data_IF_662779465271
#
_entry.id   IF_662779465271
#
_cell.length_a   1.000
_cell.length_b   1.000
_cell.length_c   1.000
_cell.angle_alpha   90.00
_cell.angle_beta   90.00
_cell.angle_gamma   90.00
#
_symmetry.space_group_name_H-M   'P 1'
#
loop_
_entity.id
_entity.type
_entity.pdbx_description
1 polymer ?
#
# COMPACT_ATOMS: atom_id res chain seq x y z
N UNK A 1 55.66 -12.63 26.94
CA UNK A 1 54.37 -11.62 26.27
C UNK A 1 53.52 -12.00 25.26
N UNK A 2 53.13 -13.21 25.27
CA UNK A 2 52.27 -13.96 24.26
C UNK A 2 51.13 -14.42 25.10
N UNK A 3 50.50 -14.23 25.76
CA UNK A 3 49.38 -14.77 26.72
C UNK A 3 47.86 -13.45 26.31
N UNK A 4 48.57 -12.21 26.29
CA UNK A 4 46.99 -11.01 25.88
C UNK A 4 46.49 -11.43 24.33
N UNK A 5 47.51 -11.51 23.65
CA UNK A 5 46.77 -11.96 22.20
C UNK A 5 45.78 -13.08 21.98
N UNK A 6 45.85 -14.31 22.68
CA UNK A 6 44.74 -14.90 22.72
C UNK A 6 43.53 -14.58 23.52
N UNK A 7 43.12 -14.15 24.48
CA UNK A 7 42.26 -13.56 24.73
C UNK A 7 41.39 -12.43 23.55
N UNK A 8 42.23 -11.94 23.00
CA UNK A 8 41.69 -10.81 21.79
C UNK A 8 40.78 -11.64 20.81
N UNK A 9 41.45 -12.63 20.10
CA UNK A 9 40.98 -13.61 19.60
C UNK A 9 39.63 -14.39 19.73
N UNK A 10 39.56 -14.52 20.87
CA UNK A 10 38.03 -15.08 21.20
C UNK A 10 36.61 -14.21 21.30
N UNK A 11 37.28 -12.78 21.39
CA UNK A 11 36.18 -12.26 21.35
C UNK A 11 35.46 -11.92 19.76
N UNK A 12 36.72 -11.68 18.92
CA UNK A 12 35.96 -12.35 17.59
C UNK A 12 35.19 -12.88 16.80
N UNK A 13 35.32 -14.01 17.54
CA UNK A 13 34.39 -14.84 16.99
C UNK A 13 32.84 -15.04 17.43
N UNK A 14 32.48 -14.25 18.87
CA UNK A 14 31.45 -14.17 18.95
C UNK A 14 30.45 -12.94 18.32
N UNK A 15 31.39 -11.71 17.68
CA UNK A 15 30.93 -10.83 16.98
C UNK A 15 30.14 -11.31 15.76
N UNK A 16 30.99 -12.62 15.02
CA UNK A 16 30.41 -12.57 13.70
C UNK A 16 29.12 -14.17 13.60
N UNK A 17 28.47 -14.31 14.96
CA UNK A 17 27.01 -14.28 15.30
C UNK A 17 25.78 -13.37 14.66
N UNK A 18 26.29 -11.64 14.03
CA UNK A 18 25.28 -10.82 14.43
C UNK A 18 24.93 -11.23 12.56
N UNK A 19 25.35 -11.57 11.67
CA UNK A 19 24.40 -12.14 10.28
C UNK A 19 23.37 -12.48 10.49
N UNK A 20 22.48 -11.92 10.21
CA UNK A 20 20.70 -12.27 10.21
C UNK A 20 20.42 -13.84 9.40
N UNK A 21 20.75 -14.67 10.14
CA UNK A 21 21.10 -16.23 9.45
C UNK A 21 20.02 -17.09 9.07
N UNK A 22 18.65 -16.09 8.94
CA UNK A 22 17.71 -16.62 9.29
C UNK A 22 17.04 -17.12 7.65
N UNK A 23 16.68 -18.09 7.25
CA UNK A 23 16.08 -18.71 6.23
C UNK A 23 15.54 -17.93 5.69
N UNK A 24 14.81 -18.21 4.42
CA UNK A 24 14.19 -17.42 3.46
C UNK A 24 12.76 -17.77 3.65
N UNK A 25 11.82 -16.25 4.37
CA UNK A 25 10.50 -16.52 4.50
C UNK A 25 9.73 -15.51 3.75
N UNK A 26 8.27 -15.88 3.48
CA UNK A 26 7.40 -15.11 2.97
C UNK A 26 5.82 -15.00 4.13
N UNK A 27 5.45 -14.14 4.03
CA UNK A 27 4.15 -13.83 4.83
C UNK A 27 2.67 -14.51 4.18
N UNK A 28 2.28 -15.17 4.91
CA UNK A 28 1.02 -15.76 4.35
C UNK A 28 -0.34 -14.97 4.40
N UNK A 29 -1.02 -15.05 3.94
CA UNK A 29 -2.25 -14.15 4.27
C UNK A 29 -3.48 -14.93 3.28
N UNK A 30 -4.33 -15.03 4.20
CA UNK A 30 -5.71 -15.81 3.61
C UNK A 30 -6.84 -15.06 3.60
N UNK A 31 -7.34 -14.60 2.49
CA UNK A 31 -8.79 -13.58 2.39
C UNK A 31 -9.69 -14.20 2.14
N UNK A 32 -10.88 -13.97 3.12
CA UNK A 32 -12.28 -14.04 2.08
C UNK A 32 -12.69 -12.80 2.11
N UNK A 33 -13.01 -12.11 1.18
CA UNK A 33 -13.79 -10.31 0.74
C UNK A 33 -15.02 -11.23 -0.32
N UNK A 34 -16.17 -9.92 0.32
CA UNK A 34 -17.82 -10.26 -0.50
C UNK A 34 -17.81 -8.73 -0.48
N UNK A 35 -17.83 -7.83 -1.96
CA UNK A 35 -17.77 -6.59 -2.39
C UNK A 35 -18.53 -6.25 -3.28
N UNK A 36 -19.60 -5.43 -2.51
CA UNK A 36 -20.92 -5.18 -4.09
C UNK A 36 -20.23 -4.13 -4.68
N UNK A 37 -20.31 -3.61 -6.07
CA UNK A 37 -19.94 -2.88 -6.66
C UNK A 37 -21.25 -2.90 -7.78
N UNK A 38 -21.32 -0.71 -7.41
CA UNK A 38 -22.21 -0.17 -8.08
C UNK A 38 -21.69 0.63 -9.43
N UNK A 39 -21.82 0.10 -10.26
CA UNK A 39 -21.14 -0.06 -11.90
C UNK A 39 -21.58 1.67 -12.31
N UNK A 40 -23.20 2.21 -11.80
CA UNK A 40 -23.24 3.53 -12.32
C UNK A 40 -22.70 4.16 -11.61
N UNK A 41 -22.48 4.28 -10.52
CA UNK A 41 -21.82 5.51 -9.50
C UNK A 41 -20.40 4.91 -9.80
N UNK A 42 -19.41 3.97 -9.80
CA UNK A 42 -18.29 3.50 -10.01
C UNK A 42 -17.83 3.53 -8.58
N UNK A 43 -18.47 3.03 -7.65
CA UNK A 43 -18.04 2.54 -6.13
C UNK A 43 -18.73 1.77 -6.04
N UNK A 44 -17.85 0.92 -4.93
CA UNK A 44 -17.95 -0.10 -4.18
C UNK A 44 -18.04 0.12 -2.39
N UNK A 45 -18.91 -1.07 -1.94
CA UNK A 45 -18.75 -1.45 -0.65
C UNK A 45 -18.23 -3.04 -0.33
N UNK A 46 -17.35 -3.12 0.71
CA UNK A 46 -17.29 -4.36 0.80
C UNK A 46 -16.52 -4.50 2.30
N UNK A 47 -16.73 -6.03 2.18
CA UNK A 47 -15.94 -6.52 3.96
C UNK A 47 -14.95 -7.47 3.72
N UNK A 48 -13.82 -7.73 4.21
CA UNK A 48 -12.89 -8.59 4.08
C UNK A 48 -12.24 -9.45 5.49
N UNK A 49 -12.41 -10.44 5.78
CA UNK A 49 -11.81 -11.53 6.77
C UNK A 49 -10.59 -11.84 6.09
N UNK A 50 -9.41 -11.23 6.61
CA UNK A 50 -8.03 -11.66 6.48
C UNK A 50 -7.69 -12.85 7.55
N UNK A 51 -6.88 -13.78 7.37
CA UNK A 51 -6.36 -14.27 8.39
C UNK A 51 -4.70 -14.48 7.69
N UNK A 52 -4.01 -13.79 9.05
CA UNK A 52 -2.65 -13.53 8.78
C UNK A 52 -1.69 -14.36 9.39
N UNK A 53 -0.67 -14.77 8.94
CA UNK A 53 0.24 -15.73 9.94
C UNK A 53 1.43 -14.80 9.83
N UNK A 54 2.61 -14.91 10.43
CA UNK A 54 3.67 -14.03 11.00
C UNK A 54 4.94 -15.40 10.69
N UNK A 55 5.30 -15.19 9.44
CA UNK A 55 6.25 -16.31 9.46
C UNK A 55 7.26 -15.62 9.33
N UNK A 56 7.62 -14.75 10.04
CA UNK A 56 8.85 -13.94 10.17
C UNK A 56 9.78 -14.48 11.44
N UNK A 57 10.67 -14.29 11.51
CA UNK A 57 11.37 -14.30 12.86
C UNK A 57 11.27 -13.20 14.26
N UNK A 58 10.77 -12.17 13.47
CA UNK A 58 10.41 -11.10 14.53
C UNK A 58 9.08 -10.93 14.83
N UNK A 59 8.83 -10.24 15.93
CA UNK A 59 7.84 -9.58 16.75
C UNK A 59 6.88 -9.14 15.84
N UNK A 60 5.68 -9.08 15.16
CA UNK A 60 5.16 -7.85 14.98
C UNK A 60 4.42 -6.84 15.54
N UNK A 61 4.47 -5.68 15.81
CA UNK A 61 3.90 -4.76 15.87
C UNK A 61 2.83 -3.74 15.47
N UNK A 62 3.01 -3.91 13.85
CA UNK A 62 2.15 -3.05 13.28
C UNK A 62 2.13 -4.07 11.83
N UNK A 63 1.04 -3.34 10.98
CA UNK A 63 0.84 -4.16 9.86
C UNK A 63 0.50 -3.03 9.24
N UNK A 64 0.51 -3.11 7.75
CA UNK A 64 -0.02 -2.09 6.83
C UNK A 64 -0.82 -2.86 5.49
N UNK A 65 -1.77 -2.02 5.11
CA UNK A 65 -2.64 -1.97 3.75
C UNK A 65 -2.04 -0.85 3.49
N UNK A 66 -2.11 -1.14 1.88
CA UNK A 66 -2.23 -0.82 0.63
C UNK A 66 -3.64 0.26 0.13
N UNK A 67 -3.92 1.21 -0.21
CA UNK A 67 -4.96 1.90 -0.27
C UNK A 67 -4.67 2.69 -1.19
N UNK A 68 -4.43 2.31 -2.69
CA UNK A 68 -3.37 3.07 -3.43
C UNK A 68 -4.41 3.70 -4.48
N UNK A 69 -5.37 3.44 -4.59
CA UNK A 69 -6.72 4.55 -5.14
C UNK A 69 -6.52 5.78 -4.72
N UNK A 70 -6.14 6.40 -3.42
CA UNK A 70 -5.82 7.68 -3.00
C UNK A 70 -4.85 8.47 -3.46
N UNK A 71 -3.97 7.27 -4.59
CA UNK A 71 -2.93 8.35 -5.09
C UNK A 71 -3.15 9.32 -6.36
N UNK A 72 -4.98 8.91 -6.81
CA UNK A 72 -5.75 9.51 -7.37
C UNK A 72 -6.67 10.93 -7.16
N UNK A 73 -5.93 11.72 -6.07
CA UNK A 73 -6.66 12.85 -5.60
C UNK A 73 -6.09 13.56 -5.75
N UNK A 74 -6.48 15.13 -6.10
CA UNK A 74 -5.84 16.26 -6.07
C UNK A 74 -5.04 16.40 -4.57
N UNK A 75 -3.78 16.83 -4.99
CA UNK A 75 -2.96 17.13 -3.32
C UNK A 75 -1.95 15.70 -2.84
N UNK A 76 -2.61 14.64 -3.54
CA UNK A 76 -1.60 13.06 -3.20
C UNK A 76 -0.31 13.37 -3.55
N UNK A 77 0.41 12.61 -2.96
CA UNK A 77 1.99 12.47 -3.21
C UNK A 77 2.10 12.04 -4.80
N UNK A 78 1.31 11.59 -5.12
CA UNK A 78 1.33 11.49 -7.05
C UNK A 78 1.07 12.29 -7.16
N UNK A 79 -0.69 13.22 -6.80
CA UNK A 79 -0.16 14.83 -7.83
C UNK A 79 0.95 15.58 -7.54
N UNK A 80 1.63 15.74 -6.46
CA UNK A 80 2.95 16.47 -5.95
C UNK A 80 3.95 16.37 -6.89
N UNK A 81 3.89 14.83 -6.39
CA UNK A 81 5.04 14.52 -7.77
C UNK A 81 5.29 15.00 -9.18
N UNK A 82 3.99 14.75 -10.05
CA UNK A 82 3.66 15.14 -10.95
C UNK A 82 3.80 16.73 -11.42
N UNK A 83 3.54 17.59 -10.53
CA UNK A 83 3.80 18.79 -10.62
C UNK A 83 5.18 19.12 -10.27
N UNK A 84 6.01 18.43 -9.68
CA UNK A 84 7.92 18.63 -9.51
C UNK A 84 8.68 18.19 -10.40
N UNK A 85 8.60 16.72 -10.97
CA UNK A 85 9.73 15.98 -12.34
C UNK A 85 9.27 17.02 -13.29
N UNK A 86 10.32 16.67 -13.96
CA UNK A 86 11.02 17.36 -15.28
C UNK A 86 10.10 16.13 -15.93
N UNK A 87 10.33 15.36 -16.09
CA UNK A 87 9.60 14.26 -17.02
C UNK A 87 8.50 13.38 -16.23
N UNK A 88 7.74 13.69 -16.57
CA UNK A 88 6.25 12.84 -16.05
C UNK A 88 6.05 12.11 -16.50
N UNK A 89 5.76 10.98 -16.44
CA UNK A 89 4.92 9.90 -17.30
C UNK A 89 3.50 10.43 -18.13
N UNK A 90 3.88 10.45 -19.50
CA UNK A 90 3.47 11.38 -19.87
C UNK A 90 1.50 10.72 -20.25
N UNK A 91 1.34 9.56 -19.85
CA UNK A 91 0.28 9.72 -19.88
C UNK A 91 -1.25 10.15 -18.67
N UNK A 92 0.29 10.61 -17.61
CA UNK A 92 -0.82 11.45 -16.61
C UNK A 92 -0.83 12.75 -16.79
N UNK A 93 -0.20 12.89 -17.30
CA UNK A 93 -0.39 14.74 -18.00
C UNK A 93 -0.79 15.35 -18.60
N UNK A 94 -0.75 16.12 -19.22
CA UNK A 94 -1.39 17.02 -20.27
C UNK A 94 -0.18 17.90 -20.70
N UNK A 95 0.23 18.14 -21.73
CA UNK A 95 0.97 19.03 -22.42
C UNK A 95 0.30 20.15 -22.79
N UNK A 96 0.52 21.18 -21.71
CA UNK A 96 -0.03 22.70 -22.28
C UNK A 96 1.00 23.68 -23.10
N UNK A 97 2.16 23.31 -23.28
CA UNK A 97 3.18 24.02 -23.95
C UNK A 97 3.26 23.59 -25.62
N UNK A 98 4.41 23.63 -26.03
CA UNK A 98 4.94 23.12 -27.21
C UNK A 98 5.17 21.42 -27.14
N UNK A 99 5.51 20.84 -28.51
CA UNK A 99 6.32 19.45 -28.82
C UNK A 99 7.89 19.95 -27.84
N UNK A 100 8.43 21.42 -28.33
CA UNK A 100 10.04 21.68 -28.57
C UNK A 100 9.89 22.47 -26.88
N UNK A 101 9.14 22.76 -26.64
CA UNK A 101 9.12 23.36 -25.18
C UNK A 101 8.06 23.08 -24.41
N UNK A 102 8.24 21.62 -23.71
CA UNK A 102 6.55 21.16 -23.04
C UNK A 102 6.44 21.71 -21.58
N UNK A 103 5.50 22.10 -21.83
CA UNK A 103 4.46 22.18 -20.27
C UNK A 103 3.58 21.47 -19.37
N UNK A 104 4.27 20.78 -18.77
CA UNK A 104 3.11 19.40 -18.21
C UNK A 104 1.96 19.77 -16.78
N UNK A 105 1.15 19.74 -17.21
CA UNK A 105 0.19 19.76 -16.38
C UNK A 105 -0.62 18.59 -15.44
N UNK A 106 -0.64 18.14 -14.27
CA UNK A 106 -0.92 16.81 -13.81
C UNK A 106 -2.86 16.98 -13.68
N UNK A 107 -2.58 15.65 -14.61
CA UNK A 107 -4.34 15.09 -14.90
C UNK A 107 -4.70 14.99 -13.71
N UNK A 108 -4.53 14.50 -12.69
CA UNK A 108 -4.67 14.38 -10.94
C UNK A 108 -5.18 15.71 -10.63
N UNK A 109 -4.65 16.78 -10.64
CA UNK A 109 -4.96 18.12 -10.01
C UNK A 109 -6.30 18.78 -10.40
N UNK A 110 -6.92 17.95 -11.64
CA UNK A 110 -8.09 18.51 -12.31
C UNK A 110 -9.38 17.72 -12.44
N UNK A 111 -8.78 16.45 -10.83
CA UNK A 111 -9.89 15.77 -11.26
C UNK A 111 -11.42 16.42 -10.03
N UNK A 112 -12.41 16.15 -10.22
CA UNK A 112 -13.38 16.35 -9.55
C UNK A 112 -13.53 15.03 -8.80
N UNK A 113 -14.73 15.32 -7.27
CA UNK A 113 -14.92 14.42 -6.39
C UNK A 113 -15.59 13.10 -6.82
N UNK A 114 -16.67 13.07 -8.22
CA UNK A 114 -16.98 11.88 -8.79
C UNK A 114 -16.06 11.22 -9.98
N UNK A 115 -14.71 11.65 -9.83
CA UNK A 115 -13.86 11.39 -10.63
C UNK A 115 -12.39 10.94 -10.29
N UNK A 116 -12.00 11.28 -8.53
CA UNK A 116 -11.13 10.78 -8.13
C UNK A 116 -11.19 9.52 -7.51
N UNK A 117 -9.89 8.71 -7.15
CA UNK A 117 -10.00 7.64 -6.48
C UNK A 117 -9.93 7.31 -5.18
N UNK A 118 -10.22 6.42 -4.72
CA UNK A 118 -10.25 6.61 -3.13
C UNK A 118 -10.11 4.83 -2.36
N UNK A 119 -9.95 4.70 -1.44
CA UNK A 119 -10.35 3.04 -0.47
C UNK A 119 -10.13 4.04 0.63
N UNK A 120 -11.74 3.86 1.75
CA UNK A 120 -12.11 4.55 2.89
C UNK A 120 -11.94 3.11 3.55
N UNK A 121 -11.29 3.33 4.77
CA UNK A 121 -11.53 2.20 6.07
C UNK A 121 -12.77 2.73 7.20
N UNK A 122 -13.80 1.79 7.01
CA UNK A 122 -14.84 2.77 7.77
C UNK A 122 -14.75 1.89 9.34
N UNK A 123 -13.95 0.50 9.34
CA UNK A 123 -14.24 -0.44 10.53
C UNK A 123 -12.89 -1.10 10.04
N UNK A 124 -12.47 -1.32 11.71
CA UNK A 124 -10.94 -2.64 11.62
C UNK A 124 -11.07 -3.08 12.82
N UNK A 125 -10.41 -4.56 12.82
CA UNK A 125 -11.13 -5.38 13.84
C UNK A 125 -9.48 -6.46 13.88
N UNK A 126 -9.04 -6.67 15.20
CA UNK A 126 -7.80 -7.56 14.91
C UNK A 126 -8.83 -9.01 16.34
N UNK A 127 -8.88 -9.57 15.74
CA UNK A 127 -9.12 -11.30 17.00
C UNK A 127 -10.68 -10.61 17.58
N UNK A 128 -11.55 -10.20 16.80
CA UNK A 128 -12.72 -9.33 17.38
C UNK A 128 -12.91 -8.05 18.14
N UNK A 129 -11.56 -7.40 18.25
CA UNK A 129 -11.44 -5.97 19.14
C UNK A 129 -11.12 -5.16 18.01
N UNK A 130 -11.75 -3.95 17.89
CA UNK A 130 -11.38 -2.30 17.26
C UNK A 130 -9.98 -2.39 17.64
N UNK A 131 -9.25 -2.14 16.12
CA UNK A 131 -7.72 -1.46 16.36
C UNK A 131 -7.39 -0.06 16.08
N UNK A 132 -6.21 0.74 16.31
CA UNK A 132 -6.22 1.68 15.84
C UNK A 132 -5.19 2.04 14.95
N UNK A 133 -5.71 2.84 13.50
CA UNK A 133 -5.22 2.81 12.43
C UNK A 133 -4.60 4.50 11.98
N UNK A 134 -4.04 4.77 11.29
CA UNK A 134 -3.93 6.07 10.66
C UNK A 134 -3.73 5.69 9.18
N UNK A 135 -4.53 6.68 8.40
CA UNK A 135 -3.86 7.31 6.89
C UNK A 135 -3.38 7.81 6.82
N UNK A 136 -1.88 7.46 5.74
CA UNK A 136 -0.79 8.25 5.65
C UNK A 136 -0.50 8.56 3.79
N UNK A 137 -1.30 9.08 3.08
CA UNK A 137 -1.46 8.81 1.89
C UNK A 137 -2.33 7.88 1.19
N UNK A 138 -1.18 6.21 0.53
CA UNK A 138 -1.81 5.33 0.28
C UNK A 138 -1.46 4.33 1.07
N UNK A 139 -1.28 4.52 2.04
CA UNK A 139 -0.57 3.15 3.24
C UNK A 139 -1.53 3.44 5.03
N UNK A 140 -2.33 2.48 5.10
CA UNK A 140 -3.12 2.52 6.30
C UNK A 140 -1.93 2.06 7.10
N UNK A 141 -1.84 2.53 7.92
CA UNK A 141 -0.73 2.10 9.45
C UNK A 141 -1.71 1.53 10.48
N UNK A 142 -1.58 0.36 10.66
CA UNK A 142 -2.44 -0.51 11.75
C UNK A 142 -1.29 -0.67 12.94
N UNK A 143 -2.28 0.08 14.25
CA UNK A 143 -0.99 -0.51 15.28
C UNK A 143 -1.63 -1.62 16.04
N UNK A 144 -1.37 -3.00 16.14
CA UNK A 144 -1.52 -3.76 16.92
C UNK A 144 -2.01 -3.76 18.19
N UNK A 145 -3.36 -4.41 18.77
CA UNK A 145 -3.70 -4.52 20.14
C UNK A 145 -2.99 -5.58 20.44
N UNK A 146 -2.62 -6.89 20.20
CA UNK A 146 -1.54 -7.85 20.43
C UNK A 146 -0.54 -7.43 19.61
N UNK A 147 1.05 -8.13 19.61
CA UNK A 147 2.01 -8.12 18.50
C UNK A 147 1.45 -9.60 18.00
N UNK A 148 2.20 -10.20 16.89
CA UNK A 148 2.10 -11.27 16.30
C UNK A 148 3.43 -11.82 16.55
N UNK A 149 3.39 -12.92 17.09
CA UNK A 149 4.55 -13.71 17.20
C UNK A 149 5.29 -14.33 16.06
N UNK A 150 6.44 -15.28 15.77
CA UNK A 150 6.86 -16.11 15.23
C UNK A 150 6.05 -17.48 15.07
N UNK A 151 5.47 -17.60 13.30
CA UNK A 151 4.24 -19.10 13.72
C UNK A 151 2.85 -17.82 14.32
N UNK A 152 2.61 -17.46 14.66
CA UNK A 152 1.26 -16.99 15.23
C UNK A 152 0.66 -16.62 14.27
N UNK A 153 -0.72 -16.82 14.20
CA UNK A 153 -2.10 -16.52 13.10
C UNK A 153 -3.03 -15.49 13.66
N UNK A 154 -3.45 -14.45 13.03
CA UNK A 154 -4.40 -13.40 13.71
C UNK A 154 -5.23 -13.11 12.60
N UNK A 155 -6.84 -12.94 12.95
CA UNK A 155 -7.91 -12.70 12.19
C UNK A 155 -7.85 -11.07 11.74
N UNK A 156 -8.37 -10.32 10.69
CA UNK A 156 -8.03 -9.29 10.82
C UNK A 156 -9.76 -9.19 10.05
N UNK A 157 -10.39 -8.40 10.64
CA UNK A 157 -12.05 -8.35 9.95
C UNK A 157 -12.19 -7.11 9.98
N UNK A 158 -12.63 -6.58 8.53
CA UNK A 158 -12.53 -4.79 7.81
C UNK A 158 -13.83 -4.95 6.85
N UNK A 159 -14.35 -3.47 7.44
CA UNK A 159 -15.64 -3.11 6.11
C UNK A 159 -14.72 -1.88 5.38
N UNK A 160 -15.23 -1.67 4.26
CA UNK A 160 -14.31 -0.52 3.40
C UNK A 160 -15.58 -0.23 2.55
N UNK A 161 -15.10 0.55 2.47
CA UNK A 161 -15.40 1.55 0.53
C UNK A 161 -14.95 2.38 -0.20
N UNK A 162 -14.79 2.12 -1.46
CA UNK A 162 -13.83 2.90 -2.30
C UNK A 162 -14.64 3.74 -3.73
N UNK A 163 -13.99 4.27 -4.23
CA UNK A 163 -14.66 4.80 -5.61
C UNK A 163 -13.26 4.09 -6.75
N UNK A 164 -13.60 4.75 -8.15
CA UNK A 164 -12.49 3.85 -9.11
C UNK A 164 -12.37 5.23 -9.44
N UNK A 165 -11.18 5.97 -9.53
CA UNK A 165 -10.63 6.82 -10.42
C UNK A 165 -11.25 6.72 -12.19
N UNK A 166 -11.27 7.72 -12.37
CA UNK A 166 -10.84 7.69 -14.38
C UNK A 166 -9.88 7.39 -14.44
N UNK A 167 -9.66 6.92 -15.79
CA UNK A 167 -8.89 6.23 -16.25
C UNK A 167 -7.63 7.24 -16.75
N UNK A 168 -6.36 7.24 -15.73
CA UNK A 168 -5.10 7.84 -15.22
C UNK A 168 -4.05 7.49 -16.01
N UNK A 169 -3.86 6.02 -15.71
CA UNK A 169 -2.66 5.20 -16.41
C UNK A 169 -2.84 4.06 -16.27
N UNK A 170 -2.87 3.08 -15.08
CA UNK A 170 -3.06 1.23 -15.57
C UNK A 170 -4.30 1.40 -15.02
N UNK A 171 -5.20 1.82 -13.84
CA UNK A 171 -6.53 1.50 -13.41
C UNK A 171 -7.40 2.67 -13.47
N UNK A 172 -8.83 1.89 -13.56
CA UNK A 172 -9.88 3.21 -13.45
C UNK A 172 -10.77 2.88 -14.29
N UNK A 173 -11.89 3.58 -14.36
CA UNK A 173 -12.79 3.55 -15.83
C UNK A 173 -12.91 4.56 -16.40
N UNK A 174 -13.68 3.35 -17.76
CA UNK A 174 -14.03 4.10 -18.85
C UNK A 174 -12.50 3.97 -19.61
N UNK A 175 -11.99 3.10 -19.79
CA UNK A 175 -10.34 3.82 -20.67
C UNK A 175 -10.89 3.59 -22.25
N UNK A 176 -9.83 4.29 -22.75
CA UNK A 176 -9.86 4.62 -24.23
C UNK A 176 -10.07 3.09 -25.16
N UNK A 177 -9.95 1.92 -24.65
CA UNK A 177 -10.17 0.98 -25.32
C UNK A 177 -11.48 0.56 -25.02
N UNK A 178 -12.30 1.45 -24.15
CA UNK A 178 -14.28 0.53 -24.48
C UNK A 178 -14.45 0.27 -22.99
N UNK A 179 -13.30 -0.61 -22.52
CA UNK A 179 -13.13 -1.14 -21.04
C UNK A 179 -14.11 -0.36 -19.70
N UNK A 180 -15.39 -0.62 -19.40
CA UNK A 180 -15.68 -0.46 -18.33
C UNK A 180 -14.77 0.33 -16.79
N UNK A 181 -14.20 -0.99 -16.54
CA UNK A 181 -13.75 -1.03 -15.28
C UNK A 181 -12.42 -1.65 -15.73
N UNK A 182 -11.04 -0.92 -15.40
CA UNK A 182 -10.30 -1.21 -14.89
C UNK A 182 -9.29 -1.71 -14.14
N UNK A 183 -9.35 -2.51 -13.12
CA UNK A 183 -9.10 -2.66 -11.68
C UNK A 183 -8.13 -3.62 -11.28
N UNK A 184 -7.57 -4.34 -11.98
CA UNK A 184 -6.08 -5.75 -11.90
C UNK A 184 -4.97 -5.34 -12.03
N UNK A 185 -4.52 -3.78 -12.36
CA UNK A 185 -3.03 -3.78 -12.63
C UNK A 185 -2.42 -2.31 -11.36
N UNK A 186 -2.02 -3.35 -10.46
CA UNK A 186 -0.79 -3.06 -9.63
C UNK A 186 0.39 -3.70 -9.54
N UNK A 187 1.35 -3.34 -9.73
CA UNK A 187 3.02 -3.82 -9.15
C UNK A 187 3.63 -2.89 -8.75
#
# INVERSE_FOLDING_TARGET
>A
MNKVLIFLFSISSIIASAQNNTSYWQQKVDYKMDVDVDVENYQYKGTQKLVYTNNSPDVLKKVFYHLYYNAFQPGSEMDARLKEIVDPDRRMVNNIGTNENPKYESRIAKLKPKEIGYLKVLSLMQNNKKVKYNVIGTVLEVNLNKPINPGEKVTFDMIFKGQLPVHIRRAGRNNKDGVALSMAQWY
#
